data_IF_528485272403
#
_entry.id   IF_528485272403
#
_cell.length_a   1.000
_cell.length_b   1.000
_cell.length_c   1.000
_cell.angle_alpha   90.00
_cell.angle_beta   90.00
_cell.angle_gamma   90.00
#
_symmetry.space_group_name_H-M   'P 1'
#
loop_
_entity.id
_entity.type
_entity.pdbx_description
1 polymer ?
#
# COMPACT_ATOMS: atom_id res chain seq x y z
N UNK A 1 13.67 -22.81 -10.40
CA UNK A 1 13.97 -21.36 -10.37
C UNK A 1 14.61 -20.67 -11.49
N UNK A 2 14.05 -20.88 -12.69
CA UNK A 2 14.50 -20.85 -14.40
C UNK A 2 12.94 -20.07 -15.29
N UNK A 3 12.81 -18.90 -14.81
CA UNK A 3 11.50 -18.04 -15.80
C UNK A 3 12.01 -16.38 -15.86
N UNK A 4 13.51 -16.15 -15.19
CA UNK A 4 13.47 -14.53 -15.46
C UNK A 4 14.00 -14.17 -16.52
N UNK A 5 14.09 -15.49 -17.90
CA UNK A 5 13.89 -15.58 -19.10
C UNK A 5 12.66 -15.03 -19.54
N UNK A 6 11.44 -15.01 -18.94
CA UNK A 6 10.66 -14.43 -19.77
C UNK A 6 9.90 -13.22 -19.10
N UNK A 7 10.55 -12.10 -18.57
CA UNK A 7 10.70 -11.07 -18.32
C UNK A 7 10.73 -10.41 -19.80
N UNK A 8 11.01 -10.71 -21.35
CA UNK A 8 11.28 -10.52 -22.24
C UNK A 8 10.25 -9.42 -23.15
N UNK A 9 9.71 -8.98 -22.58
CA UNK A 9 8.93 -7.52 -22.23
C UNK A 9 9.63 -6.30 -22.80
N UNK A 10 11.17 -6.26 -21.65
CA UNK A 10 12.16 -5.87 -21.52
C UNK A 10 13.53 -5.94 -22.64
N UNK A 11 12.60 -6.57 -23.79
CA UNK A 11 14.18 -6.97 -24.55
C UNK A 11 15.44 -6.07 -24.97
N UNK A 12 16.19 -5.67 -23.62
CA UNK A 12 17.22 -4.73 -23.58
C UNK A 12 18.27 -5.28 -25.01
N UNK A 13 17.81 -4.86 -25.99
CA UNK A 13 18.65 -4.60 -27.43
C UNK A 13 19.75 -3.43 -27.25
N UNK A 14 20.51 -3.54 -26.91
CA UNK A 14 21.62 -2.79 -26.78
C UNK A 14 22.06 -2.25 -27.90
N UNK A 15 21.15 -1.52 -28.18
CA UNK A 15 21.81 -0.91 -29.91
C UNK A 15 23.08 -0.05 -29.64
N UNK A 16 24.42 -0.30 -30.63
CA UNK A 16 25.35 1.15 -30.66
C UNK A 16 25.11 2.51 -30.68
N UNK A 17 23.98 2.74 -31.08
CA UNK A 17 23.60 4.22 -31.21
C UNK A 17 22.93 4.62 -29.82
N UNK A 18 22.75 4.02 -28.62
CA UNK A 18 22.25 4.51 -27.24
C UNK A 18 20.89 3.91 -27.19
N UNK A 19 20.25 4.26 -25.80
CA UNK A 19 19.17 3.86 -25.33
C UNK A 19 17.87 4.03 -26.22
N UNK A 20 17.28 3.18 -27.29
CA UNK A 20 16.27 3.58 -27.67
C UNK A 20 15.07 3.83 -27.89
N UNK A 21 14.23 5.26 -27.92
CA UNK A 21 13.23 5.78 -27.88
C UNK A 21 11.80 4.60 -28.06
N UNK A 22 12.19 3.64 -28.53
CA UNK A 22 11.28 2.51 -28.16
C UNK A 22 10.89 1.76 -27.13
N UNK A 23 11.92 1.91 -26.43
CA UNK A 23 12.17 1.41 -25.21
C UNK A 23 10.80 2.68 -24.08
N UNK A 24 11.13 3.67 -24.36
CA UNK A 24 9.99 4.47 -23.65
C UNK A 24 8.43 4.29 -23.52
N UNK A 25 8.32 4.13 -24.90
CA UNK A 25 6.96 3.94 -25.30
C UNK A 25 6.36 2.37 -24.94
N UNK A 26 7.06 1.51 -25.33
CA UNK A 26 6.25 0.21 -24.64
C UNK A 26 6.49 0.46 -22.98
N UNK A 27 7.37 0.76 -22.03
CA UNK A 27 7.56 0.69 -20.67
C UNK A 27 6.14 2.11 -19.98
N UNK A 28 6.20 3.29 -20.73
CA UNK A 28 4.97 3.87 -20.26
C UNK A 28 3.76 3.17 -20.89
N UNK A 29 3.86 2.62 -21.68
CA UNK A 29 2.32 2.11 -21.97
C UNK A 29 1.94 0.75 -21.07
N UNK A 30 3.20 -0.10 -20.51
CA UNK A 30 2.89 -0.98 -19.49
C UNK A 30 2.65 -0.38 -18.09
N UNK A 31 3.24 0.84 -17.76
CA UNK A 31 2.81 1.42 -17.03
C UNK A 31 1.59 2.35 -16.71
N UNK A 32 0.73 2.48 -17.97
CA UNK A 32 -0.22 3.06 -17.61
C UNK A 32 -1.46 1.84 -18.17
N UNK A 33 -1.27 0.55 -18.38
CA UNK A 33 -2.40 -0.88 -18.07
C UNK A 33 -1.90 -1.07 -16.55
N UNK A 34 -0.89 -1.08 -15.89
CA UNK A 34 -0.55 -1.36 -14.61
C UNK A 34 -1.50 -0.13 -13.59
N UNK A 35 -1.55 0.95 -13.88
CA UNK A 35 -2.40 2.02 -13.59
C UNK A 35 -3.48 2.13 -13.84
N UNK A 36 -3.90 1.96 -15.02
CA UNK A 36 -5.59 1.35 -15.07
C UNK A 36 -6.35 0.65 -13.96
N UNK A 37 -5.11 -0.54 -14.02
CA UNK A 37 -5.82 -1.64 -13.53
C UNK A 37 -5.78 -1.61 -11.58
N UNK A 38 -4.22 -0.90 -11.06
CA UNK A 38 -4.75 -0.82 -9.97
C UNK A 38 -5.10 0.65 -9.82
N UNK A 39 -6.11 1.57 -10.82
CA UNK A 39 -7.02 2.58 -10.35
C UNK A 39 -8.41 1.82 -9.99
N UNK A 40 -8.70 0.60 -10.86
CA UNK A 40 -9.81 -0.02 -10.98
C UNK A 40 -9.92 -0.57 -9.78
N UNK A 41 -8.96 -1.52 -9.11
CA UNK A 41 -8.69 -2.73 -7.78
C UNK A 41 -9.13 -1.36 -6.60
N UNK A 42 -8.34 -0.31 -6.72
CA UNK A 42 -8.10 0.66 -5.66
C UNK A 42 -10.11 1.45 -5.18
N UNK A 43 -10.60 1.43 -6.46
CA UNK A 43 -12.32 2.22 -6.92
C UNK A 43 -12.93 0.97 -5.80
N UNK A 44 -13.21 -0.60 -6.67
CA UNK A 44 -14.00 -1.64 -5.79
C UNK A 44 -13.40 -1.93 -4.55
N UNK A 45 -11.94 -1.57 -3.98
CA UNK A 45 -11.70 -1.46 -2.53
C UNK A 45 -12.43 -0.62 -1.94
N UNK A 46 -12.24 0.51 -2.20
CA UNK A 46 -12.89 1.54 -1.88
C UNK A 46 -14.60 1.54 -1.33
N UNK A 47 -15.11 1.23 -2.52
CA UNK A 47 -16.56 1.04 -2.20
C UNK A 47 -16.69 -0.21 -1.35
N UNK A 48 -16.20 -1.43 -1.52
CA UNK A 48 -16.22 -2.37 -0.75
C UNK A 48 -16.30 -1.90 0.65
N UNK A 49 -15.05 -1.39 1.66
CA UNK A 49 -14.64 -1.15 2.07
C UNK A 49 -15.65 0.06 3.13
N UNK A 50 -16.47 0.80 2.44
CA UNK A 50 -17.75 1.94 2.85
C UNK A 50 -18.97 1.28 2.64
N UNK A 51 -18.95 -0.20 1.85
CA UNK A 51 -20.58 -0.62 1.90
C UNK A 51 -20.27 -2.05 2.88
N UNK A 52 -19.50 -2.34 3.41
CA UNK A 52 -18.80 -3.53 4.33
C UNK A 52 -18.56 -2.30 5.63
N UNK A 53 -18.54 -1.67 6.01
CA UNK A 53 -18.66 -0.28 7.57
C UNK A 53 -16.95 -1.16 8.32
N UNK A 54 -16.69 -1.23 6.89
CA UNK A 54 -14.92 -1.56 7.31
C UNK A 54 -14.08 -0.12 8.05
N UNK A 55 -13.65 -0.57 9.31
CA UNK A 55 -12.90 0.57 10.22
C UNK A 55 -11.98 1.26 9.37
N UNK A 56 -11.70 2.56 9.42
CA UNK A 56 -12.10 3.53 10.15
C UNK A 56 -13.48 4.07 9.62
N UNK A 57 -14.00 3.84 8.64
CA UNK A 57 -15.33 4.53 7.71
C UNK A 57 -16.21 3.70 7.72
N UNK A 58 -17.05 3.52 8.86
CA UNK A 58 -18.50 2.73 9.00
C UNK A 58 -19.66 3.99 8.86
N UNK A 59 -20.50 3.21 8.33
CA UNK A 59 -22.47 4.18 8.30
C UNK A 59 -22.48 4.47 9.18
N UNK A 60 -22.35 3.59 10.47
CA UNK A 60 -22.69 4.02 11.95
C UNK A 60 -21.49 5.22 12.31
N UNK A 61 -20.35 5.28 12.14
CA UNK A 61 -19.70 6.77 12.31
C UNK A 61 -19.74 7.68 11.74
N UNK A 62 -20.23 7.76 10.55
CA UNK A 62 -20.77 8.96 9.41
C UNK A 62 -22.00 9.36 10.54
N UNK A 63 -23.04 8.63 10.51
CA UNK A 63 -24.20 8.75 11.34
C UNK A 63 -23.93 9.94 12.44
N UNK A 64 -23.12 8.80 13.65
CA UNK A 64 -22.70 9.73 14.71
C UNK A 64 -21.59 11.10 15.23
N UNK A 65 -20.92 11.18 13.19
CA UNK A 65 -20.20 12.46 13.77
C UNK A 65 -21.69 13.04 12.99
N UNK A 66 -22.08 12.89 12.21
CA UNK A 66 -23.12 14.22 11.47
C UNK A 66 -24.43 14.52 12.69
N UNK A 67 -25.00 13.58 13.35
CA UNK A 67 -25.66 13.87 14.41
C UNK A 67 -25.11 14.84 15.41
N UNK A 68 -23.77 14.19 15.76
CA UNK A 68 -22.94 14.90 17.11
C UNK A 68 -22.91 16.06 16.95
N UNK A 69 -22.54 16.56 15.20
CA UNK A 69 -22.26 18.09 15.01
C UNK A 69 -23.46 18.97 14.60
N UNK A 70 -24.99 18.07 14.23
CA UNK A 70 -26.09 18.94 13.78
C UNK A 70 -26.56 18.96 15.39
N UNK A 71 -26.67 17.96 16.28
CA UNK A 71 -26.93 18.70 17.73
C UNK A 71 -26.17 19.67 18.90
N UNK A 72 -24.95 19.84 18.06
CA UNK A 72 -23.91 20.49 18.60
C UNK A 72 -23.94 22.14 18.56
N UNK A 73 -24.66 21.87 17.14
CA UNK A 73 -24.97 23.87 16.78
C UNK A 73 -26.05 24.04 16.92
N UNK A 74 -27.36 22.96 16.86
CA UNK A 74 -28.62 23.20 17.59
C UNK A 74 -28.68 23.88 19.20
N UNK A 75 -27.89 23.12 19.78
CA UNK A 75 -28.51 23.19 21.49
C UNK A 75 -27.26 23.57 22.11
N UNK A 76 -26.03 23.94 21.56
CA UNK A 76 -24.29 24.62 22.44
C UNK A 76 -24.36 25.90 21.57
N UNK A 77 -24.90 26.19 20.07
CA UNK A 77 -24.80 27.54 19.75
C UNK A 77 -22.91 27.16 19.54
N UNK A 78 -22.33 26.20 19.88
CA UNK A 78 -21.29 25.71 18.90
C UNK A 78 -20.93 26.36 17.68
N UNK A 79 -19.84 26.85 17.32
CA UNK A 79 -19.63 26.64 15.89
C UNK A 79 -18.42 26.36 15.50
N UNK A 80 -18.09 24.85 15.89
CA UNK A 80 -16.69 24.23 15.49
C UNK A 80 -16.09 24.06 14.30
N UNK A 81 -17.53 24.33 13.27
CA UNK A 81 -16.20 24.53 11.88
C UNK A 81 -15.60 26.24 12.08
N UNK A 82 -15.50 26.67 12.94
CA UNK A 82 -14.85 27.78 13.14
C UNK A 82 -14.87 28.92 11.98
N UNK A 83 -16.24 29.54 11.70
CA UNK A 83 -16.60 30.01 10.54
C UNK A 83 -16.31 29.56 9.36
N UNK A 84 -15.84 28.53 9.26
CA UNK A 84 -15.99 27.99 7.67
C UNK A 84 -17.02 27.95 6.73
N UNK A 85 -18.08 27.62 7.51
CA UNK A 85 -19.28 27.74 6.82
C UNK A 85 -19.70 29.53 5.91
N UNK A 86 -19.25 29.92 7.10
CA UNK A 86 -19.48 31.39 5.86
C UNK A 86 -18.56 31.77 5.03
N UNK A 87 -17.43 31.66 5.51
CA UNK A 87 -16.59 31.44 4.30
C UNK A 87 -16.89 30.78 3.03
N UNK A 88 -17.45 29.54 3.04
CA UNK A 88 -18.01 28.95 2.03
C UNK A 88 -19.35 28.99 1.28
N UNK A 89 -19.86 29.99 2.55
CA UNK A 89 -21.53 30.14 1.70
C UNK A 89 -21.45 31.52 0.44
N UNK A 90 -19.72 32.08 0.65
CA UNK A 90 -19.74 33.30 -0.29
C UNK A 90 -19.39 32.70 -1.48
N UNK A 91 -19.53 31.85 -1.61
CA UNK A 91 -18.71 31.04 -3.07
C UNK A 91 -19.99 29.81 -3.26
N UNK A 92 -20.42 29.72 -2.30
CA UNK A 92 -21.78 28.63 -3.23
C UNK A 92 -22.67 29.55 -3.68
N UNK A 93 -23.49 29.33 -5.04
CA UNK A 93 -24.59 29.80 -5.36
C UNK A 93 -25.98 29.39 -4.38
N UNK A 94 -26.15 30.45 -3.48
CA UNK A 94 -27.53 29.87 -2.18
C UNK A 94 -28.69 29.56 -3.81
N UNK A 95 -29.17 28.15 -3.75
CA UNK A 95 -30.68 28.79 -4.38
C UNK A 95 -32.08 29.05 -3.79
N UNK A 96 -32.48 30.66 -4.40
CA UNK A 96 -33.47 30.59 -3.93
C UNK A 96 -34.74 30.10 -3.28
N UNK A 97 -34.56 28.99 -3.92
CA UNK A 97 -35.55 28.05 -3.63
C UNK A 97 -35.55 26.83 -2.23
N UNK A 98 -34.62 27.40 -1.79
CA UNK A 98 -34.59 26.38 -0.74
C UNK A 98 -34.80 27.01 0.55
N UNK A 99 -35.83 26.69 1.48
CA UNK A 99 -35.98 27.14 2.77
C UNK A 99 -34.70 27.25 3.85
N UNK A 100 -34.42 27.72 4.40
CA UNK A 100 -33.52 28.32 5.19
C UNK A 100 -33.33 26.88 6.42
N UNK A 101 -34.52 26.04 6.96
CA UNK A 101 -34.47 24.97 7.70
C UNK A 101 -33.64 24.01 6.22
N UNK A 102 -34.04 24.21 5.11
CA UNK A 102 -33.42 22.71 4.35
C UNK A 102 -31.93 23.63 3.99
N UNK A 103 -31.47 24.75 4.34
CA UNK A 103 -30.43 25.35 3.73
C UNK A 103 -29.10 24.89 5.42
N UNK A 104 -29.75 25.02 6.45
CA UNK A 104 -29.18 24.86 7.57
C UNK A 104 -28.46 22.97 7.64
N UNK A 105 -29.57 22.34 7.68
CA UNK A 105 -29.86 20.85 7.25
C UNK A 105 -28.31 20.38 6.65
N UNK A 106 -28.85 21.03 4.93
CA UNK A 106 -27.51 20.41 3.74
C UNK A 106 -26.60 20.91 4.26
N UNK A 107 -26.08 22.30 4.56
CA UNK A 107 -24.80 22.85 5.12
C UNK A 107 -24.54 21.79 6.66
N UNK A 108 -25.43 21.18 7.58
CA UNK A 108 -24.63 20.66 8.15
C UNK A 108 -23.91 19.28 8.05
N UNK A 109 -24.92 18.38 6.66
CA UNK A 109 -24.82 17.11 6.62
C UNK A 109 -23.32 17.41 5.92
N UNK A 110 -22.97 18.45 4.66
CA UNK A 110 -21.73 18.80 4.06
C UNK A 110 -20.65 18.63 5.34
N UNK A 111 -20.44 19.67 5.98
CA UNK A 111 -19.61 19.65 7.09
C UNK A 111 -19.30 18.26 7.96
N UNK A 112 -20.44 17.95 8.36
CA UNK A 112 -20.29 16.63 9.40
C UNK A 112 -19.76 15.59 8.06
N UNK A 113 -19.93 15.71 7.02
CA UNK A 113 -19.16 14.57 5.94
C UNK A 113 -18.05 14.90 5.69
N UNK A 114 -16.92 16.12 5.97
CA UNK A 114 -16.14 16.32 5.76
C UNK A 114 -15.35 16.64 7.10
N UNK A 115 -15.89 16.79 7.78
CA UNK A 115 -14.60 16.37 9.28
C UNK A 115 -14.69 14.59 9.45
N UNK A 116 -16.06 13.83 9.07
CA UNK A 116 -15.86 12.49 9.18
C UNK A 116 -15.03 11.89 7.98
N UNK A 117 -14.86 12.43 7.05
CA UNK A 117 -13.23 12.16 5.91
C UNK A 117 -12.14 12.70 6.49
N UNK A 118 -12.38 13.49 7.23
CA UNK A 118 -11.02 14.48 7.77
C UNK A 118 -10.37 13.35 8.92
N UNK A 119 -11.48 12.45 9.88
CA UNK A 119 -10.95 11.92 10.87
C UNK A 119 -10.47 10.78 10.57
N UNK A 120 -11.36 9.92 9.02
CA UNK A 120 -10.55 8.93 8.32
C UNK A 120 -9.21 8.90 8.16
N UNK A 121 -9.06 10.13 7.27
CA UNK A 121 -7.74 10.68 7.06
C UNK A 121 -6.69 10.29 7.93
N UNK A 122 -6.81 11.43 8.96
CA UNK A 122 -6.02 11.13 10.06
C UNK A 122 -5.71 10.31 10.95
N UNK A 123 -6.27 8.71 11.11
CA UNK A 123 -6.62 8.14 11.46
C UNK A 123 -6.08 6.72 10.56
N UNK A 124 -6.09 6.86 9.20
CA UNK A 124 -5.48 5.87 8.01
C UNK A 124 -4.06 6.32 8.25
N UNK A 125 -3.69 7.74 8.60
CA UNK A 125 -2.34 8.13 8.28
C UNK A 125 -1.55 7.58 9.48
N UNK A 126 -2.37 7.96 10.65
CA UNK A 126 -1.47 7.52 11.81
C UNK A 126 -1.48 5.83 12.06
N UNK A 127 -2.72 5.24 11.66
CA UNK A 127 -2.06 3.82 11.46
C UNK A 127 -0.79 3.51 10.31
N UNK A 128 -0.83 4.41 8.88
CA UNK A 128 0.06 3.62 8.48
C UNK A 128 1.56 3.90 8.65
N UNK A 129 1.86 5.48 9.31
CA UNK A 129 2.83 5.81 10.44
C UNK A 129 3.09 4.50 11.24
N UNK A 130 2.40 4.17 12.38
CA UNK A 130 2.22 3.34 13.11
C UNK A 130 2.82 2.12 12.64
N UNK A 131 2.54 1.32 11.52
CA UNK A 131 2.73 0.11 10.82
C UNK A 131 3.86 0.28 10.15
N UNK A 132 4.11 1.38 9.58
CA UNK A 132 5.62 1.74 9.05
C UNK A 132 6.63 1.24 9.86
N UNK A 133 6.44 1.62 11.03
CA UNK A 133 8.18 1.22 12.42
C UNK A 133 7.94 0.05 12.05
N UNK A 134 9.39 -0.50 12.19
CA UNK A 134 9.48 -2.24 11.59
C UNK A 134 11.01 -2.15 13.13
N UNK A 135 11.25 -1.80 13.91
CA UNK A 135 12.10 -1.40 14.75
C UNK A 135 11.99 -2.66 15.92
N UNK A 136 11.02 -3.31 16.49
CA UNK A 136 10.56 -4.19 16.82
C UNK A 136 10.89 -5.60 16.54
N UNK A 137 10.78 -5.73 15.34
CA UNK A 137 11.40 -7.08 14.76
C UNK A 137 12.99 -7.48 15.00
N UNK A 138 13.80 -6.39 15.03
CA UNK A 138 15.16 -6.47 15.22
C UNK A 138 15.55 -6.87 16.91
N UNK A 139 14.21 -6.60 17.90
CA UNK A 139 14.37 -6.95 19.22
C UNK A 139 14.77 -8.13 19.80
N UNK A 140 15.93 -8.62 20.46
CA UNK A 140 16.10 -9.85 21.31
C UNK A 140 14.88 -10.35 21.43
N UNK A 141 15.09 -11.62 21.52
CA UNK A 141 13.31 -12.86 21.86
C UNK A 141 13.36 -12.48 23.57
N UNK A 142 12.61 -12.51 24.14
CA UNK A 142 12.63 -11.93 25.80
C UNK A 142 12.71 -10.26 26.03
N UNK A 143 13.33 -9.43 25.33
CA UNK A 143 13.66 -8.42 25.74
C UNK A 143 12.57 -7.28 25.27
N UNK A 144 11.73 -6.76 25.71
CA UNK A 144 10.78 -5.80 25.03
C UNK A 144 11.06 -4.53 25.58
N UNK A 145 11.82 -2.94 24.73
CA UNK A 145 12.11 -1.95 25.07
C UNK A 145 11.15 -1.33 25.14
N UNK A 146 11.11 0.08 25.98
CA UNK A 146 10.24 0.75 26.56
C UNK A 146 9.46 1.56 24.77
N UNK A 147 10.26 1.80 24.21
CA UNK A 147 9.45 2.44 22.66
C UNK A 147 8.54 1.65 22.11
N UNK A 148 9.13 0.23 22.19
CA UNK A 148 8.17 -0.95 21.79
C UNK A 148 6.71 -0.92 22.35
N UNK A 149 7.26 -1.10 23.55
CA UNK A 149 5.83 -0.96 24.62
C UNK A 149 4.95 0.01 24.21
N UNK A 150 5.16 1.27 23.48
CA UNK A 150 4.66 2.48 23.99
C UNK A 150 4.40 2.53 22.02
N UNK A 151 5.08 1.60 21.60
CA UNK A 151 4.09 1.63 19.75
C UNK A 151 3.35 0.56 19.99
N UNK A 152 3.29 -0.45 20.91
CA UNK A 152 1.94 -1.61 21.12
C UNK A 152 0.89 -0.47 21.85
N UNK A 153 1.14 -0.27 22.78
CA UNK A 153 -0.16 1.26 23.25
C UNK A 153 -1.14 1.76 22.18
N UNK A 154 0.02 2.52 21.61
CA UNK A 154 -0.69 3.15 20.24
C UNK A 154 -1.31 2.23 19.21
N UNK A 155 -0.69 1.62 18.27
CA UNK A 155 -1.04 0.41 17.72
C UNK A 155 -2.67 -0.29 18.51
N UNK A 156 -2.71 -0.92 19.49
CA UNK A 156 -4.17 -0.56 19.92
C UNK A 156 -5.12 0.07 20.43
N UNK A 157 -4.62 1.24 20.60
CA UNK A 157 -5.45 2.55 20.56
C UNK A 157 -6.02 3.00 19.49
N UNK A 158 -5.60 2.80 18.42
CA UNK A 158 -5.69 3.16 16.70
C UNK A 158 -6.45 1.90 15.73
N UNK A 159 -6.27 0.99 16.92
CA UNK A 159 -6.50 -0.30 15.98
C UNK A 159 -8.38 -0.39 16.27
N UNK A 160 -9.06 -0.06 17.26
CA UNK A 160 -10.05 -0.31 17.93
C UNK A 160 -9.88 -1.78 18.81
N UNK A 161 -11.29 -1.87 19.04
CA UNK A 161 -11.01 -2.76 19.95
C UNK A 161 -11.43 -4.32 19.48
N UNK A 162 -12.13 -4.59 18.18
CA UNK A 162 -12.18 -5.32 16.94
C UNK A 162 -12.27 -5.45 15.87
N UNK A 163 -10.83 -5.38 15.33
CA UNK A 163 -10.27 -5.70 13.85
C UNK A 163 -10.79 -6.63 13.41
N UNK A 164 -11.54 -6.20 12.12
CA UNK A 164 -12.28 -7.11 11.07
C UNK A 164 -11.15 -7.50 9.94
N UNK A 165 -10.65 -8.83 9.01
CA UNK A 165 -9.88 -9.56 8.50
C UNK A 165 -9.61 -8.52 7.32
N UNK A 166 -10.10 -7.29 6.68
CA UNK A 166 -9.92 -6.61 6.01
C UNK A 166 -9.38 -4.96 6.22
N UNK A 167 -9.51 -4.59 7.98
CA UNK A 167 -10.02 -3.39 8.46
C UNK A 167 -8.52 -2.41 8.22
N UNK A 168 -7.67 -3.14 8.23
CA UNK A 168 -6.47 -2.42 8.07
C UNK A 168 -5.45 -2.24 6.61
N UNK A 169 -5.92 -3.19 5.51
CA UNK A 169 -6.11 -2.70 4.43
C UNK A 169 -5.55 -1.57 3.19
N UNK A 170 -6.51 -1.15 3.79
CA UNK A 170 -5.86 0.51 3.23
C UNK A 170 -4.73 1.37 4.33
N UNK A 171 -4.46 0.81 5.06
CA UNK A 171 -3.81 1.42 6.41
C UNK A 171 -2.42 0.92 6.50
N UNK A 172 -1.76 0.18 5.06
CA UNK A 172 -0.61 -0.66 5.20
C UNK A 172 -0.05 0.56 4.04
N UNK A 173 1.21 0.69 4.58
CA UNK A 173 2.09 1.49 4.47
C UNK A 173 2.31 0.86 2.62
N UNK A 174 2.64 2.19 1.42
CA UNK A 174 3.35 0.96 0.39
C UNK A 174 4.40 0.50 0.18
N UNK A 175 4.72 -0.71 -0.67
CA UNK A 175 5.94 -0.84 -1.09
C UNK A 175 6.83 -0.16 -1.45
N UNK A 176 8.35 0.57 -0.46
CA UNK A 176 8.98 1.16 -0.62
C UNK A 176 9.93 1.01 -2.28
N UNK A 177 10.40 1.64 -3.03
CA UNK A 177 11.49 1.41 -4.12
C UNK A 177 12.65 1.85 -3.37
N UNK A 178 13.59 0.86 -3.67
CA UNK A 178 14.95 1.22 -2.84
C UNK A 178 15.75 1.61 -3.68
N UNK A 179 17.19 2.42 -3.37
CA UNK A 179 17.69 3.04 -4.63
C UNK A 179 18.41 2.34 -5.24
N UNK A 180 18.46 2.29 -6.32
CA UNK A 180 19.90 2.11 -7.23
C UNK A 180 20.97 1.49 -7.41
N UNK A 181 22.03 2.06 -6.16
CA UNK A 181 22.91 1.65 -5.59
C UNK A 181 23.20 1.27 -4.40
N UNK A 182 22.18 0.68 -3.79
CA UNK A 182 21.61 -0.08 -2.64
C UNK A 182 21.22 -1.55 -3.23
N UNK A 183 20.48 -1.62 -4.43
CA UNK A 183 20.48 -2.36 -4.76
C UNK A 183 21.58 -3.17 -5.75
N UNK A 184 22.23 -2.53 -6.30
CA UNK A 184 23.48 -2.58 -7.13
C UNK A 184 24.69 -3.24 -6.41
N UNK A 185 24.88 -2.53 -4.83
CA UNK A 185 25.74 -2.91 -3.92
C UNK A 185 25.06 -4.60 -3.40
N UNK A 186 23.88 -5.00 -3.30
CA UNK A 186 23.36 -5.81 -2.36
C UNK A 186 23.76 -6.85 -3.66
N UNK A 187 23.53 -6.57 -4.81
CA UNK A 187 23.55 -7.83 -5.59
C UNK A 187 24.59 -7.98 -6.09
N UNK A 188 25.80 -7.12 -5.99
CA UNK A 188 27.45 -7.41 -5.89
C UNK A 188 27.66 -8.61 -4.86
N UNK A 189 27.43 -8.11 -3.44
CA UNK A 189 27.65 -8.75 -2.55
C UNK A 189 26.76 -10.16 -2.67
N UNK A 190 25.85 -10.45 -2.96
CA UNK A 190 25.26 -11.54 -3.12
C UNK A 190 26.03 -12.56 -4.18
N UNK A 191 26.35 -11.84 -5.30
CA UNK A 191 26.53 -12.41 -6.82
C UNK A 191 28.10 -12.88 -6.25
N UNK A 192 29.28 -12.16 -5.33
CA UNK A 192 30.43 -12.70 -5.57
C UNK A 192 30.91 -13.93 -4.95
N UNK A 193 30.22 -14.56 -4.09
CA UNK A 193 30.15 -16.32 -4.20
C UNK A 193 30.12 -16.85 -4.76
N UNK A 194 29.59 -16.54 -6.07
CA UNK A 194 29.40 -17.62 -7.21
C UNK A 194 30.42 -17.46 -8.57
N UNK A 195 30.98 -16.32 -8.17
CA UNK A 195 32.22 -15.88 -9.44
C UNK A 195 33.18 -16.23 -8.92
N UNK A 196 34.37 -16.25 -9.86
CA UNK A 196 35.75 -15.72 -9.64
C UNK A 196 36.19 -14.20 -9.38
N UNK A 197 37.47 -14.17 -9.61
CA UNK A 197 37.91 -12.60 -9.32
C UNK A 197 37.68 -11.76 -10.66
N UNK A 198 37.92 -12.43 -11.86
CA UNK A 198 37.89 -11.70 -13.12
C UNK A 198 36.66 -11.45 -13.73
N UNK A 199 35.56 -12.68 -13.32
CA UNK A 199 33.91 -12.19 -13.53
C UNK A 199 33.40 -11.56 -12.31
N UNK A 200 34.10 -11.07 -11.34
CA UNK A 200 33.66 -10.08 -10.67
C UNK A 200 33.96 -9.30 -10.76
N UNK A 201 35.27 -8.64 -11.28
CA UNK A 201 35.61 -7.16 -11.71
C UNK A 201 34.84 -6.91 -12.41
N UNK A 202 34.39 -7.88 -13.91
CA UNK A 202 33.64 -7.38 -15.19
C UNK A 202 32.14 -6.64 -14.30
N UNK A 203 31.72 -7.54 -13.59
CA UNK A 203 30.30 -7.83 -12.93
C UNK A 203 30.29 -6.27 -12.19
N UNK A 204 31.43 -5.88 -11.70
CA UNK A 204 31.36 -4.54 -11.00
C UNK A 204 31.07 -3.21 -12.05
N UNK A 205 32.21 -3.43 -12.62
CA UNK A 205 31.65 -2.11 -13.89
C UNK A 205 30.67 -2.09 -14.68
N UNK A 206 29.86 -3.33 -15.12
CA UNK A 206 28.64 -3.33 -15.42
C UNK A 206 27.83 -2.82 -14.58
N UNK A 207 27.89 -2.93 -13.62
CA UNK A 207 27.24 -2.69 -12.67
C UNK A 207 27.31 -1.47 -12.49
N UNK A 208 28.59 -0.71 -11.92
CA UNK A 208 28.69 0.45 -12.04
C UNK A 208 28.45 1.48 -12.99
N UNK A 209 28.36 0.95 -14.31
CA UNK A 209 27.74 1.64 -15.66
C UNK A 209 26.30 1.75 -15.51
N UNK A 210 25.45 0.66 -15.08
CA UNK A 210 24.16 0.76 -14.77
C UNK A 210 23.77 1.81 -14.04
N UNK A 211 24.48 1.82 -12.56
CA UNK A 211 24.00 2.58 -11.61
C UNK A 211 24.01 3.96 -12.52
N UNK A 212 24.95 4.34 -13.04
CA UNK A 212 25.23 5.88 -13.72
C UNK A 212 24.36 6.42 -14.82
N UNK A 213 24.21 5.46 -15.45
CA UNK A 213 23.64 5.49 -16.92
C UNK A 213 21.79 4.99 -17.14
N UNK A 214 22.00 3.53 -17.07
CA UNK A 214 20.42 3.34 -17.64
C UNK A 214 19.40 3.08 -16.34
N UNK A 215 20.07 2.71 -15.37
CA UNK A 215 19.33 2.36 -13.46
C UNK A 215 18.74 4.09 -13.65
N UNK A 216 19.47 5.21 -13.18
CA UNK A 216 18.14 6.05 -12.85
C UNK A 216 17.33 5.91 -13.80
N UNK A 217 16.66 6.15 -15.24
CA UNK A 217 15.89 6.42 -16.13
C UNK A 217 14.84 5.30 -15.71
N UNK A 218 15.27 4.02 -15.32
CA UNK A 218 14.41 3.16 -15.36
C UNK A 218 13.50 3.11 -13.74
N UNK A 219 14.69 3.69 -12.57
CA UNK A 219 14.14 4.11 -11.74
C UNK A 219 13.21 5.38 -11.63
N UNK A 220 13.27 6.09 -12.17
CA UNK A 220 12.18 6.78 -12.65
C UNK A 220 10.93 6.18 -12.50
N UNK A 221 10.63 5.64 -13.68
CA UNK A 221 9.61 4.63 -14.30
C UNK A 221 8.95 3.76 -13.27
N UNK A 222 10.05 3.25 -12.40
CA UNK A 222 9.49 2.71 -11.28
C UNK A 222 8.81 3.23 -9.96
N UNK A 223 9.61 4.30 -9.99
CA UNK A 223 8.78 5.56 -8.80
C UNK A 223 7.26 6.01 -9.51
N UNK A 224 7.26 6.28 -10.51
CA UNK A 224 5.88 6.88 -10.85
C UNK A 224 5.01 5.70 -10.83
N UNK A 225 5.22 4.30 -11.34
CA UNK A 225 4.58 2.73 -10.42
C UNK A 225 3.88 2.97 -9.64
N UNK A 226 5.38 3.08 -8.65
CA UNK A 226 5.07 3.20 -7.07
C UNK A 226 3.77 4.11 -6.50
N UNK A 227 3.69 5.01 -7.41
CA UNK A 227 2.34 6.24 -7.26
C UNK A 227 0.92 6.29 -7.31
N UNK A 228 0.97 5.02 -8.30
CA UNK A 228 -0.25 4.18 -8.62
C UNK A 228 -0.22 3.17 -8.02
N UNK A 229 0.12 1.94 -7.46
CA UNK A 229 0.17 1.12 -6.83
C UNK A 229 -0.09 1.23 -5.67
N UNK A 230 -0.58 0.07 -4.93
CA UNK A 230 -0.37 0.35 -2.96
C UNK A 230 1.14 -1.00 -2.92
N UNK A 231 1.66 -1.81 -4.17
CA UNK A 231 2.63 -2.21 -4.38
C UNK A 231 2.97 -2.53 -5.55
N UNK A 232 4.01 -1.85 -6.05
CA UNK A 232 4.47 -1.99 -7.66
C UNK A 232 4.72 -2.95 -8.46
N UNK A 233 5.07 -4.46 -7.02
CA UNK A 233 5.72 -5.76 -8.10
C UNK A 233 4.43 -6.29 -8.44
N UNK A 234 3.39 -6.22 -7.72
CA UNK A 234 2.31 -7.71 -7.24
C UNK A 234 2.20 -8.09 -8.84
N UNK A 235 1.71 -6.79 -9.58
CA UNK A 235 1.04 -7.28 -11.06
C UNK A 235 1.85 -7.83 -11.54
N UNK A 236 2.93 -7.46 -12.06
CA UNK A 236 4.25 -7.90 -12.80
C UNK A 236 4.55 -9.05 -12.29
N UNK A 237 4.72 -9.03 -10.78
CA UNK A 237 5.07 -10.79 -10.11
C UNK A 237 3.90 -11.68 -10.26
N UNK A 238 2.86 -11.67 -10.77
CA UNK A 238 1.47 -12.86 -10.75
C UNK A 238 1.75 -12.41 -12.64
N UNK A 239 1.87 -11.88 -13.24
CA UNK A 239 1.84 -12.05 -14.82
C UNK A 239 3.14 -12.70 -15.55
N UNK A 240 4.69 -12.13 -15.20
CA UNK A 240 5.53 -12.63 -15.31
C UNK A 240 6.03 -13.75 -15.19
N UNK A 241 5.98 -14.05 -13.80
CA UNK A 241 6.70 -15.39 -12.58
C UNK A 241 5.53 -16.38 -12.57
N UNK A 242 3.99 -16.40 -13.34
CA UNK A 242 3.25 -17.27 -12.79
C UNK A 242 2.58 -17.52 -14.07
N UNK A 243 1.70 -16.21 -14.46
CA UNK A 243 1.19 -17.02 -15.76
C UNK A 243 1.48 -16.34 -17.20
N UNK A 244 2.84 -16.24 -17.44
CA UNK A 244 3.52 -16.10 -18.96
C UNK A 244 4.63 -17.26 -18.81
N UNK A 245 4.87 -18.40 -17.60
CA UNK A 245 5.04 -19.79 -17.71
C UNK A 245 4.54 -20.41 -18.13
N UNK A 246 5.14 -21.18 -19.65
CA UNK A 246 4.78 -22.42 -20.40
C UNK A 246 4.91 -23.97 -19.60
N UNK A 247 5.79 -23.79 -18.59
CA UNK A 247 6.03 -25.12 -17.70
C UNK A 247 5.15 -25.80 -17.33
N UNK A 248 4.79 -27.06 -16.99
CA UNK A 248 4.03 -27.66 -16.81
C UNK A 248 4.06 -27.40 -14.62
N UNK A 249 2.69 -26.89 -14.53
CA UNK A 249 2.63 -26.27 -13.30
C UNK A 249 2.88 -27.41 -11.96
N UNK A 250 1.99 -28.47 -12.13
CA UNK A 250 2.00 -29.68 -11.03
C UNK A 250 3.50 -29.58 -10.22
N UNK A 251 4.36 -29.82 -11.03
CA UNK A 251 5.77 -29.94 -10.92
C UNK A 251 6.59 -28.82 -10.46
N UNK A 252 6.45 -27.62 -11.06
CA UNK A 252 7.55 -26.52 -11.33
C UNK A 252 6.84 -25.29 -10.15
N UNK A 253 5.35 -25.54 -10.01
CA UNK A 253 5.31 -24.26 -9.15
C UNK A 253 4.02 -24.44 -7.78
N UNK A 254 3.17 -25.62 -8.18
CA UNK A 254 2.83 -26.25 -7.03
C UNK A 254 3.31 -26.80 -5.94
N UNK A 255 3.10 -26.24 -4.89
CA UNK A 255 3.23 -26.46 -3.23
C UNK A 255 2.34 -27.53 -2.75
N UNK A 256 2.73 -28.55 -2.05
CA UNK A 256 1.82 -29.25 -1.10
C UNK A 256 2.23 -29.48 0.21
N UNK A 257 1.44 -29.64 1.30
CA UNK A 257 1.93 -29.70 2.56
C UNK A 257 1.14 -30.70 3.12
N UNK A 258 1.49 -31.90 4.17
CA UNK A 258 1.82 -32.86 4.35
C UNK A 258 1.15 -32.64 5.74
N UNK A 259 -0.50 -32.56 6.44
CA UNK A 259 -0.68 -32.88 7.69
C UNK A 259 -0.44 -33.81 8.35
N UNK A 260 -0.03 -34.39 9.23
CA UNK A 260 0.82 -35.11 9.99
C UNK A 260 -0.88 -35.49 10.67
N UNK A 261 -1.11 -37.13 10.38
CA UNK A 261 -2.53 -37.43 11.39
C UNK A 261 -2.30 -37.84 12.66
N UNK A 262 -2.43 -37.17 13.69
CA UNK A 262 -2.58 -37.91 14.54
C UNK A 262 -3.52 -39.15 14.88
N UNK A 263 -2.63 -40.29 15.17
CA UNK A 263 -3.92 -41.22 15.72
C UNK A 263 -4.18 -40.79 16.76
N UNK A 264 -5.66 -41.59 16.86
CA UNK A 264 -6.26 -41.24 18.21
C UNK A 264 -5.30 -41.75 19.59
N UNK A 265 -4.88 -42.87 19.34
CA UNK A 265 -3.76 -43.45 20.57
C UNK A 265 -2.34 -42.90 21.06
N UNK A 266 -2.05 -41.96 20.20
CA UNK A 266 -0.43 -41.21 20.91
C UNK A 266 -1.53 -40.10 22.00
N UNK A 267 -1.28 -40.38 23.19
CA UNK A 267 -1.30 -39.33 24.53
C UNK A 267 -1.53 -38.12 24.12
N UNK A 268 -2.25 -37.27 23.91
CA UNK A 268 -2.75 -35.59 24.45
C UNK A 268 -0.94 -35.02 25.12
N UNK A 269 -0.47 -34.76 24.14
CA UNK A 269 0.15 -33.52 24.15
C UNK A 269 0.23 -32.75 24.09
N UNK A 270 -0.31 -32.10 25.31
CA UNK A 270 -1.07 -30.67 25.63
C UNK A 270 0.08 -29.42 24.97
N UNK A 271 -0.46 -28.75 24.16
CA UNK A 271 0.38 -27.53 23.68
C UNK A 271 0.01 -26.36 24.62
N UNK A 272 1.25 -26.26 25.62
CA UNK A 272 1.38 -24.89 26.33
C UNK A 272 1.25 -24.20 25.35
N UNK A 273 -0.43 -23.18 25.83
CA UNK A 273 0.02 -21.46 25.23
C UNK A 273 -0.30 -20.97 26.69
#
# INVERSE_FOLDING_TARGET
>A
MAEAHQAVAFQFTVGPDGIDMQLCHEALRQIYLSGKHSWKKRFIRFKNGVMTGVYPGSPSGFLVVVVSYMSGTKYAQLDPSLGLITKLGTHIPISPYMSEDSQRVVGGVLVGTGLWVTIIFIMRNALKCLLSWHGWMYNRHGSVSWGTRLWILFVKLFSGRKPMLYSFQSSLPRLPVPPVKDTCRRYLESARPLMDDEQYVRMEGLAGEFEKNLGPRLQWYLKLKSWWASNYVSDWWEEYIYLRGRGPIMVNSNYYAMVRHLSPSSGLCEIPF
#
